data_IF_168439196950
#
_entry.id   IF_168439196950
#
_cell.length_a   1.000
_cell.length_b   1.000
_cell.length_c   1.000
_cell.angle_alpha   90.00
_cell.angle_beta   90.00
_cell.angle_gamma   90.00
#
_symmetry.space_group_name_H-M   'P 1'
#
loop_
_entity.id
_entity.type
_entity.pdbx_description
1 polymer ?
#
# COMPACT_ATOMS: atom_id res chain seq x y z
N UNK A 1 21.41 13.64 -11.84
CA UNK A 1 20.19 14.09 -11.82
C UNK A 1 19.36 13.62 -10.56
N UNK A 2 18.66 14.79 -9.63
CA UNK A 2 17.90 14.37 -8.86
C UNK A 2 16.82 13.94 -8.43
N UNK A 3 16.71 13.02 -8.00
CA UNK A 3 16.03 11.65 -7.94
C UNK A 3 15.29 12.21 -6.88
N UNK A 4 13.63 12.31 -7.11
CA UNK A 4 12.41 13.16 -6.54
C UNK A 4 12.05 12.16 -5.82
N UNK A 5 11.66 11.89 -4.56
CA UNK A 5 10.88 11.38 -3.51
C UNK A 5 9.93 10.61 -4.22
N UNK A 6 9.05 11.30 -4.89
CA UNK A 6 7.76 11.28 -4.99
C UNK A 6 8.02 9.97 -6.76
N UNK A 7 9.24 10.22 -7.28
CA UNK A 7 10.06 9.08 -8.12
C UNK A 7 10.24 7.94 -7.55
N UNK A 8 10.64 8.07 -6.59
CA UNK A 8 11.17 6.50 -6.13
C UNK A 8 9.81 6.10 -5.13
N UNK A 9 8.74 6.57 -4.43
CA UNK A 9 7.75 6.46 -4.57
C UNK A 9 6.90 5.42 -5.70
N UNK A 10 6.61 6.39 -7.10
CA UNK A 10 5.92 5.80 -7.89
C UNK A 10 6.76 5.32 -8.71
N UNK A 11 8.01 4.74 -8.60
CA UNK A 11 8.93 3.42 -9.05
C UNK A 11 8.56 2.17 -8.56
N UNK A 12 8.56 2.19 -7.13
CA UNK A 12 7.48 1.40 -6.40
C UNK A 12 5.87 0.96 -6.83
N UNK A 13 4.98 1.84 -7.02
CA UNK A 13 4.07 1.24 -7.68
C UNK A 13 3.74 0.83 -8.88
N UNK A 14 4.83 1.25 -9.95
CA UNK A 14 4.89 1.09 -11.27
C UNK A 14 5.09 -0.28 -11.16
N UNK A 15 6.35 -0.54 -10.48
CA UNK A 15 7.18 -2.32 -10.62
C UNK A 15 5.96 -3.36 -9.70
N UNK A 16 5.03 -2.71 -9.03
CA UNK A 16 3.57 -3.58 -8.74
C UNK A 16 2.89 -3.43 -9.39
N UNK A 17 2.72 -2.26 -10.05
CA UNK A 17 1.37 -2.80 -11.08
C UNK A 17 2.04 -3.35 -12.64
N UNK A 18 3.54 -3.28 -12.67
CA UNK A 18 4.06 -4.13 -13.59
C UNK A 18 4.25 -5.25 -13.81
N UNK A 19 3.89 -5.69 -12.06
CA UNK A 19 3.97 -7.35 -11.62
C UNK A 19 2.55 -7.93 -11.88
N UNK A 20 1.87 -6.94 -11.75
CA UNK A 20 0.30 -7.13 -11.13
C UNK A 20 -0.52 -7.42 -13.20
N UNK A 21 0.33 -6.68 -14.21
CA UNK A 21 -0.27 -7.23 -15.19
C UNK A 21 0.71 -7.99 -15.58
N UNK A 22 1.51 -8.61 -15.19
CA UNK A 22 1.84 -10.03 -15.90
C UNK A 22 1.70 -10.77 -16.00
N UNK A 23 0.94 -10.92 -13.86
CA UNK A 23 0.04 -11.66 -13.46
C UNK A 23 -1.45 -12.20 -14.14
N UNK A 24 -1.76 -10.54 -15.16
CA UNK A 24 -3.20 -11.04 -15.57
C UNK A 24 -2.81 -11.30 -16.62
N UNK A 25 -2.09 -10.92 -17.85
CA UNK A 25 -1.51 -11.33 -19.05
C UNK A 25 -1.42 -13.29 -18.70
N UNK A 26 -1.25 -13.43 -18.09
CA UNK A 26 -0.38 -14.98 -17.63
C UNK A 26 -1.61 -15.53 -17.65
N UNK A 27 -2.52 -15.38 -16.91
CA UNK A 27 -3.91 -15.56 -16.42
C UNK A 27 -4.60 -15.67 -17.46
N UNK A 28 -5.06 -14.41 -18.06
CA UNK A 28 -5.66 -14.47 -19.59
C UNK A 28 -5.22 -15.71 -20.70
N UNK A 29 -3.93 -15.90 -20.98
CA UNK A 29 -3.56 -16.53 -21.49
C UNK A 29 -3.88 -17.98 -20.93
N UNK A 30 -3.54 -18.12 -19.74
CA UNK A 30 -4.04 -19.97 -19.48
C UNK A 30 -5.87 -20.38 -19.83
N UNK A 31 -6.50 -19.15 -19.21
CA UNK A 31 -7.65 -19.35 -19.28
C UNK A 31 -8.05 -19.45 -20.78
N UNK A 32 -7.89 -18.58 -21.95
CA UNK A 32 -8.00 -19.02 -23.49
C UNK A 32 -7.25 -20.75 -23.45
N UNK A 33 -6.47 -21.23 -23.10
CA UNK A 33 -5.93 -22.45 -23.47
C UNK A 33 -6.90 -23.74 -22.63
N UNK A 34 -7.23 -23.43 -21.57
CA UNK A 34 -8.44 -24.17 -21.05
C UNK A 34 -9.70 -24.30 -21.48
N UNK A 35 -10.20 -23.10 -22.02
CA UNK A 35 -11.51 -23.23 -22.69
C UNK A 35 -11.39 -23.76 -24.20
N UNK A 36 -10.14 -23.35 -24.83
CA UNK A 36 -10.15 -24.29 -26.04
C UNK A 36 -9.89 -25.83 -25.72
N UNK A 37 -9.04 -26.30 -24.97
CA UNK A 37 -9.04 -27.40 -25.03
C UNK A 37 -10.88 -28.49 -24.13
N UNK A 38 -11.26 -27.63 -23.39
CA UNK A 38 -12.76 -28.35 -23.16
C UNK A 38 -13.37 -28.27 -24.36
N UNK A 39 -13.73 -27.10 -25.34
CA UNK A 39 -14.33 -27.37 -26.28
C UNK A 39 -13.93 -28.79 -27.18
N UNK A 40 -12.36 -29.33 -27.42
CA UNK A 40 -11.94 -30.43 -28.14
C UNK A 40 -12.77 -31.29 -27.57
N UNK A 41 -12.57 -31.45 -26.11
CA UNK A 41 -13.01 -32.22 -25.14
C UNK A 41 -14.60 -32.88 -25.54
N UNK A 42 -15.22 -31.44 -25.38
CA UNK A 42 -16.44 -31.63 -25.62
C UNK A 42 -17.21 -31.85 -27.41
N UNK A 43 -16.25 -31.91 -28.19
CA UNK A 43 -16.26 -32.04 -29.60
C UNK A 43 -16.13 -33.88 -29.80
N UNK A 44 -14.97 -34.17 -28.85
CA UNK A 44 -14.83 -35.79 -28.54
C UNK A 44 -15.79 -36.32 -28.42
N UNK A 45 -16.50 -36.06 -27.50
CA UNK A 45 -18.17 -36.25 -27.07
C UNK A 45 -19.02 -36.79 -27.79
N UNK A 46 -19.26 -35.38 -28.43
CA UNK A 46 -20.20 -35.66 -29.50
C UNK A 46 -19.59 -36.49 -30.73
N UNK A 47 -18.55 -36.71 -31.02
CA UNK A 47 -18.61 -37.74 -32.22
C UNK A 47 -18.70 -38.79 -31.40
N UNK A 48 -18.31 -39.12 -30.77
CA UNK A 48 -18.47 -40.76 -29.74
C UNK A 48 -19.65 -40.99 -29.85
N UNK A 49 -20.94 -40.28 -29.18
CA UNK A 49 -21.95 -40.71 -29.20
C UNK A 49 -22.88 -40.80 -30.22
N UNK A 50 -22.10 -39.69 -31.75
CA UNK A 50 -22.86 -39.94 -32.70
C UNK A 50 -22.54 -41.58 -33.18
N UNK A 51 -20.93 -41.64 -32.91
CA UNK A 51 -20.88 -43.34 -33.37
C UNK A 51 -21.68 -44.01 -32.62
N UNK A 52 -21.66 -44.08 -31.62
CA UNK A 52 -22.51 -45.02 -31.27
C UNK A 52 -24.09 -45.24 -30.88
N UNK A 53 -24.45 -43.97 -31.74
CA UNK A 53 -26.15 -44.06 -32.23
C UNK A 53 -25.97 -44.23 -33.98
N UNK A 54 -24.95 -44.38 -34.37
CA UNK A 54 -24.66 -44.84 -35.56
C UNK A 54 -24.88 -46.83 -35.67
N UNK A 55 -23.78 -47.20 -34.74
CA UNK A 55 -23.98 -48.67 -34.53
C UNK A 55 -25.41 -48.83 -33.81
N UNK A 56 -25.91 -47.96 -33.30
CA UNK A 56 -27.41 -48.32 -32.59
C UNK A 56 -28.40 -48.88 -33.42
N UNK A 57 -28.83 -47.88 -34.86
CA UNK A 57 -29.20 -48.13 -36.06
C UNK A 57 -28.81 -49.10 -36.71
N UNK A 58 -27.64 -49.88 -37.27
CA UNK A 58 -26.80 -50.64 -37.72
C UNK A 58 -27.44 -51.71 -37.65
N UNK A 59 -27.90 -51.75 -35.82
CA UNK A 59 -28.10 -53.47 -35.23
C UNK A 59 -29.36 -53.68 -35.14
N UNK A 60 -30.30 -52.57 -35.37
CA UNK A 60 -31.58 -52.27 -35.15
C UNK A 60 -31.99 -52.96 -36.84
N UNK A 61 -31.65 -52.74 -37.29
CA UNK A 61 -31.53 -52.76 -38.96
C UNK A 61 -31.67 -54.42 -39.31
N UNK A 62 -30.16 -54.91 -38.70
CA UNK A 62 -29.69 -56.28 -38.80
C UNK A 62 -30.96 -57.31 -37.84
N UNK A 63 -31.62 -56.33 -36.71
CA UNK A 63 -32.14 -57.26 -36.01
C UNK A 63 -33.89 -57.29 -37.16
N UNK A 64 -33.86 -56.48 -37.26
CA UNK A 64 -35.34 -56.61 -38.16
C UNK A 64 -35.24 -57.03 -39.00
N UNK A 65 -33.96 -56.74 -40.29
CA UNK A 65 -33.82 -57.71 -41.47
C UNK A 65 -34.16 -59.09 -41.10
N UNK A 66 -33.26 -60.05 -39.93
CA UNK A 66 -33.48 -61.41 -39.36
C UNK A 66 -34.98 -61.54 -38.84
N UNK A 67 -35.41 -60.81 -38.81
CA UNK A 67 -36.92 -61.39 -38.28
C UNK A 67 -37.52 -61.49 -39.33
N UNK A 68 -37.62 -60.52 -40.39
CA UNK A 68 -38.26 -60.40 -41.72
C UNK A 68 -37.68 -61.60 -42.56
N UNK A 69 -36.63 -61.86 -42.31
CA UNK A 69 -36.41 -63.57 -42.53
C UNK A 69 -37.07 -64.64 -42.51
N UNK A 70 -37.07 -65.02 -40.93
CA UNK A 70 -37.95 -65.99 -39.69
C UNK A 70 -39.06 -65.85 -40.54
N UNK A 71 -39.82 -64.59 -40.05
CA UNK A 71 -41.13 -65.04 -39.92
C UNK A 71 -41.85 -64.51 -40.94
N UNK A 72 -41.39 -63.72 -42.21
CA UNK A 72 -42.07 -62.89 -43.46
C UNK A 72 -42.71 -62.21 -43.25
N UNK A 73 -42.92 -61.01 -41.72
CA UNK A 73 -44.17 -60.20 -41.61
C UNK A 73 -43.19 -59.02 -41.80
N UNK A 74 -43.93 -58.06 -42.83
CA UNK A 74 -43.46 -56.82 -43.02
C UNK A 74 -43.32 -55.35 -42.18
N UNK A 75 -44.14 -55.73 -40.89
CA UNK A 75 -43.87 -54.83 -39.66
C UNK A 75 -42.71 -55.29 -39.13
N UNK A 76 -42.09 -56.28 -39.57
CA UNK A 76 -40.59 -56.52 -38.53
C UNK A 76 -39.65 -55.89 -39.54
N UNK A 77 -39.59 -55.00 -40.75
CA UNK A 77 -39.15 -54.45 -41.59
C UNK A 77 -39.17 -52.97 -41.03
N UNK A 78 -39.55 -52.15 -40.27
CA UNK A 78 -39.93 -51.24 -39.71
C UNK A 78 -38.86 -50.76 -39.12
N UNK A 79 -37.93 -51.18 -38.22
CA UNK A 79 -36.58 -50.49 -37.36
C UNK A 79 -35.38 -50.61 -38.98
N UNK A 80 -35.33 -51.46 -40.02
CA UNK A 80 -34.39 -51.61 -41.24
C UNK A 80 -34.90 -50.38 -41.73
N UNK A 81 -35.96 -50.29 -42.59
CA UNK A 81 -36.54 -48.68 -43.32
C UNK A 81 -36.33 -47.34 -42.73
N UNK A 82 -36.35 -47.55 -41.44
CA UNK A 82 -36.13 -46.43 -40.20
C UNK A 82 -34.60 -46.07 -40.24
N UNK A 83 -33.77 -47.14 -40.08
CA UNK A 83 -32.41 -46.98 -39.94
C UNK A 83 -31.59 -46.62 -41.35
N UNK A 84 -31.93 -47.02 -42.13
CA UNK A 84 -31.50 -46.83 -43.57
C UNK A 84 -31.61 -45.49 -43.91
N UNK A 85 -33.00 -44.88 -43.88
CA UNK A 85 -33.23 -43.50 -44.34
C UNK A 85 -32.35 -42.71 -43.45
N UNK A 86 -32.17 -43.06 -42.00
CA UNK A 86 -31.47 -41.68 -41.15
C UNK A 86 -29.96 -42.12 -41.47
N UNK A 87 -29.33 -43.70 -41.95
CA UNK A 87 -27.44 -43.67 -41.49
C UNK A 87 -27.11 -43.06 -43.24
N UNK A 88 -27.68 -42.64 -43.97
CA UNK A 88 -26.94 -42.04 -44.82
C UNK A 88 -26.57 -40.64 -44.30
N UNK A 89 -27.34 -40.05 -43.76
CA UNK A 89 -26.93 -38.72 -43.40
C UNK A 89 -26.64 -38.59 -41.86
N UNK A 90 -26.23 -39.83 -41.69
CA UNK A 90 -25.40 -39.95 -40.07
C UNK A 90 -23.96 -39.99 -40.70
N UNK A 91 -24.03 -40.96 -41.87
CA UNK A 91 -22.71 -40.86 -42.06
C UNK A 91 -21.90 -39.70 -42.27
N UNK A 92 -22.81 -38.74 -43.35
CA UNK A 92 -22.58 -37.16 -43.44
C UNK A 92 -21.73 -36.36 -42.51
N UNK A 93 -23.27 -36.41 -41.65
CA UNK A 93 -22.97 -35.68 -40.34
C UNK A 93 -21.20 -36.24 -39.32
N UNK A 94 -21.31 -37.43 -39.24
CA UNK A 94 -20.01 -38.20 -38.65
C UNK A 94 -18.83 -37.71 -39.04
N UNK A 95 -18.99 -37.96 -40.67
CA UNK A 95 -17.85 -37.82 -41.66
C UNK A 95 -17.21 -35.69 -41.28
N UNK A 96 -18.39 -35.03 -41.70
CA UNK A 96 -18.23 -33.97 -41.17
C UNK A 96 -17.34 -33.63 -39.65
N UNK A 97 -17.96 -34.30 -38.49
CA UNK A 97 -17.85 -33.80 -37.25
C UNK A 97 -16.09 -34.30 -37.49
N UNK A 98 -15.69 -35.37 -38.08
CA UNK A 98 -14.05 -35.77 -37.54
C UNK A 98 -13.37 -35.44 -39.10
N UNK A 99 -13.52 -34.31 -40.04
CA UNK A 99 -13.11 -33.86 -41.05
C UNK A 99 -11.37 -33.14 -40.91
N UNK A 100 -11.51 -33.19 -39.39
CA UNK A 100 -9.73 -32.63 -39.01
C UNK A 100 -8.73 -34.08 -38.64
N UNK A 101 -9.15 -35.00 -38.25
CA UNK A 101 -8.99 -36.34 -38.72
C UNK A 101 -8.96 -37.37 -39.40
N UNK A 102 -7.46 -37.44 -40.31
CA UNK A 102 -7.68 -38.24 -41.90
C UNK A 102 -8.01 -39.77 -41.49
N UNK A 103 -7.54 -40.11 -40.10
CA UNK A 103 -6.97 -41.67 -39.78
C UNK A 103 -9.05 -41.88 -39.44
N UNK A 104 -9.69 -41.29 -38.85
CA UNK A 104 -11.12 -41.17 -38.38
C UNK A 104 -11.98 -40.66 -39.54
N UNK A 105 -11.53 -40.04 -40.31
CA UNK A 105 -12.30 -40.26 -41.82
C UNK A 105 -12.36 -41.13 -42.39
N UNK A 106 -11.11 -41.89 -42.56
CA UNK A 106 -10.60 -43.08 -43.22
C UNK A 106 -11.68 -44.18 -42.95
N UNK A 107 -11.40 -44.67 -41.34
CA UNK A 107 -12.67 -45.25 -40.71
C UNK A 107 -13.87 -45.22 -40.94
N UNK A 108 -14.32 -44.07 -41.08
CA UNK A 108 -15.56 -43.77 -41.52
C UNK A 108 -15.86 -44.14 -42.81
N UNK A 109 -15.25 -43.88 -43.87
CA UNK A 109 -15.38 -44.02 -45.06
C UNK A 109 -15.62 -45.56 -45.35
N UNK A 110 -14.35 -46.56 -44.56
CA UNK A 110 -14.68 -47.45 -44.88
C UNK A 110 -15.87 -48.79 -44.08
N UNK A 111 -16.31 -47.32 -42.95
CA UNK A 111 -17.81 -48.27 -42.50
C UNK A 111 -19.01 -48.28 -43.50
N UNK A 112 -19.11 -47.10 -43.83
CA UNK A 112 -19.72 -46.72 -44.70
C UNK A 112 -19.80 -47.87 -46.19
N UNK A 113 -18.77 -47.26 -46.45
CA UNK A 113 -19.10 -48.84 -47.63
C UNK A 113 -19.48 -49.93 -47.15
N UNK A 114 -18.65 -50.92 -46.17
CA UNK A 114 -19.32 -51.83 -45.64
C UNK A 114 -20.74 -52.12 -45.57
N UNK A 115 -21.30 -51.17 -44.69
CA UNK A 115 -22.59 -50.55 -44.42
C UNK A 115 -23.47 -51.07 -45.90
N UNK A 116 -22.81 -50.07 -47.14
CA UNK A 116 -24.01 -50.10 -48.19
C UNK A 116 -24.04 -51.25 -49.16
N UNK A 117 -22.03 -52.67 -48.60
CA UNK A 117 -22.38 -53.74 -49.39
C UNK A 117 -23.56 -54.30 -48.46
N UNK A 118 -23.87 -53.74 -47.31
CA UNK A 118 -24.47 -54.52 -46.19
C UNK A 118 -26.03 -54.57 -46.64
N UNK A 119 -26.28 -53.11 -46.72
CA UNK A 119 -27.49 -52.90 -47.45
C UNK A 119 -28.23 -53.23 -48.80
N UNK A 120 -27.05 -53.31 -49.89
CA UNK A 120 -27.43 -54.24 -51.32
C UNK A 120 -27.57 -55.38 -50.86
N UNK A 121 -27.06 -55.89 -50.16
CA UNK A 121 -27.10 -57.43 -49.61
C UNK A 121 -27.96 -58.06 -49.07
N UNK A 122 -28.93 -57.11 -48.39
CA UNK A 122 -30.30 -57.20 -47.43
C UNK A 122 -31.51 -57.07 -48.10
N UNK A 123 -31.48 -56.33 -48.85
CA UNK A 123 -31.99 -55.84 -49.57
C UNK A 123 -32.38 -56.92 -50.97
N UNK A 124 -31.27 -57.27 -51.32
CA UNK A 124 -31.68 -58.63 -52.89
C UNK A 124 -32.23 -59.68 -52.11
N UNK A 125 -31.79 -59.92 -50.66
CA UNK A 125 -32.67 -61.08 -50.14
C UNK A 125 -33.87 -60.60 -49.14
N UNK A 126 -34.40 -59.29 -49.21
CA UNK A 126 -35.85 -58.91 -48.32
C UNK A 126 -36.82 -58.78 -49.56
N UNK A 127 -36.26 -58.39 -51.24
CA UNK A 127 -36.76 -58.48 -52.30
C UNK A 127 -37.05 -60.33 -52.85
N UNK A 128 -36.36 -61.04 -52.43
CA UNK A 128 -36.61 -62.61 -52.86
C UNK A 128 -37.12 -63.59 -51.72
N UNK A 129 -37.55 -63.12 -50.62
CA UNK A 129 -38.05 -63.39 -49.34
C UNK A 129 -39.79 -62.98 -49.80
N UNK A 130 -40.05 -61.83 -50.02
CA UNK A 130 -41.17 -61.30 -50.73
C UNK A 130 -41.20 -61.93 -51.69
N UNK A 131 -40.55 -61.73 -52.89
CA UNK A 131 -40.76 -62.58 -54.63
C UNK A 131 -41.33 -64.66 -53.83
N UNK A 132 -40.45 -65.13 -52.74
CA UNK A 132 -40.78 -66.31 -52.04
C UNK A 132 -42.67 -66.31 -51.86
N UNK A 133 -42.80 -65.66 -50.98
CA UNK A 133 -43.62 -65.16 -49.77
C UNK A 133 -45.06 -65.17 -51.00
N UNK A 134 -44.85 -64.33 -52.04
CA UNK A 134 -46.16 -64.39 -53.52
C UNK A 134 -46.21 -65.87 -53.90
N UNK A 135 -45.28 -66.93 -53.85
CA UNK A 135 -45.58 -68.08 -54.75
C UNK A 135 -45.83 -69.24 -53.47
N UNK A 136 -45.60 -68.97 -52.71
CA UNK A 136 -45.89 -69.55 -51.31
C UNK A 136 -46.53 -68.93 -49.78
N UNK A 137 -47.59 -68.66 -49.67
CA UNK A 137 -47.54 -67.73 -47.98
C UNK A 137 -47.16 -68.82 -46.90
N UNK A 138 -47.00 -70.00 -47.26
CA UNK A 138 -46.43 -70.66 -45.70
C UNK A 138 -44.90 -70.81 -45.85
N UNK A 139 -44.16 -69.87 -47.05
CA UNK A 139 -43.04 -69.87 -47.01
C UNK A 139 -42.30 -69.60 -45.46
N UNK A 140 -41.82 -70.61 -44.90
CA UNK A 140 -41.20 -70.08 -43.22
C UNK A 140 -39.65 -70.25 -43.84
N UNK A 141 -39.09 -69.78 -42.92
CA UNK A 141 -37.59 -69.51 -43.25
C UNK A 141 -36.60 -69.32 -44.28
N UNK A 142 -35.85 -69.76 -44.79
CA UNK A 142 -34.57 -69.94 -45.83
C UNK A 142 -34.93 -70.40 -47.01
N UNK A 143 -36.44 -71.76 -46.86
CA UNK A 143 -36.67 -72.49 -48.01
C UNK A 143 -37.08 -71.97 -49.48
N UNK A 144 -36.91 -72.81 -50.79
CA UNK A 144 -36.52 -72.23 -51.78
C UNK A 144 -36.55 -70.88 -52.04
N UNK A 145 -35.28 -70.20 -51.62
CA UNK A 145 -34.53 -69.26 -51.83
C UNK A 145 -33.31 -69.67 -52.86
N UNK A 146 -33.19 -68.85 -54.18
CA UNK A 146 -32.14 -68.98 -54.27
C UNK A 146 -30.86 -68.50 -54.51
N UNK A 147 -30.74 -67.62 -53.37
CA UNK A 147 -29.60 -67.18 -53.06
C UNK A 147 -29.42 -67.60 -50.82
N UNK A 148 -29.83 -68.85 -50.78
CA UNK A 148 -29.92 -69.23 -49.57
C UNK A 148 -28.12 -69.97 -49.08
N UNK A 149 -27.77 -70.32 -49.88
CA UNK A 149 -26.23 -70.41 -50.10
C UNK A 149 -25.04 -69.25 -49.32
N UNK A 150 -25.59 -68.10 -50.01
CA UNK A 150 -24.93 -66.71 -49.60
C UNK A 150 -25.68 -66.54 -48.03
N UNK A 151 -26.78 -67.09 -47.68
CA UNK A 151 -26.97 -67.06 -46.18
C UNK A 151 -26.01 -67.92 -45.40
N UNK A 152 -26.19 -68.99 -45.70
CA UNK A 152 -25.39 -69.85 -45.10
C UNK A 152 -24.08 -70.01 -44.88
N UNK A 153 -23.13 -68.99 -45.79
CA UNK A 153 -22.06 -68.65 -45.86
C UNK A 153 -21.36 -67.44 -44.54
N UNK A 154 -22.88 -66.92 -43.75
CA UNK A 154 -22.89 -66.01 -43.31
C UNK A 154 -22.08 -64.99 -43.62
N UNK A 155 -22.01 -64.57 -44.95
CA UNK A 155 -21.75 -63.01 -45.62
C UNK A 155 -22.03 -62.12 -45.14
N UNK A 156 -23.47 -61.96 -44.73
CA UNK A 156 -24.00 -60.79 -43.93
C UNK A 156 -23.92 -60.32 -42.58
N UNK A 157 -23.15 -61.52 -42.00
CA UNK A 157 -22.59 -61.94 -40.24
C UNK A 157 -21.20 -61.03 -40.60
N UNK A 158 -20.61 -61.25 -41.50
CA UNK A 158 -19.30 -61.30 -41.48
C UNK A 158 -18.79 -60.07 -41.95
N UNK A 159 -19.89 -58.95 -42.50
CA UNK A 159 -20.04 -57.78 -42.70
C UNK A 159 -20.26 -57.14 -41.77
N UNK A 160 -21.21 -57.75 -40.79
CA UNK A 160 -21.56 -56.51 -39.22
C UNK A 160 -20.69 -56.88 -38.44
N UNK A 161 -20.34 -58.20 -37.87
CA UNK A 161 -19.15 -58.32 -37.17
C UNK A 161 -17.53 -56.95 -37.79
N UNK A 162 -17.71 -56.85 -39.26
CA UNK A 162 -16.15 -55.55 -39.81
C UNK A 162 -16.96 -54.41 -39.49
N UNK A 163 -17.99 -54.35 -39.25
CA UNK A 163 -18.65 -53.00 -38.87
C UNK A 163 -18.51 -52.53 -37.52
N UNK A 164 -18.86 -53.68 -36.73
CA UNK A 164 -18.85 -53.46 -35.48
C UNK A 164 -17.47 -53.54 -35.18
N UNK A 165 -16.47 -54.35 -35.57
CA UNK A 165 -15.04 -53.82 -35.21
C UNK A 165 -14.47 -52.52 -35.15
N UNK A 166 -14.81 -52.37 -36.72
CA UNK A 166 -14.19 -50.58 -37.36
C UNK A 166 -14.93 -49.85 -35.95
N UNK A 167 -16.53 -49.49 -36.00
CA UNK A 167 -17.14 -48.66 -34.79
C UNK A 167 -16.37 -48.67 -33.85
N UNK A 168 -15.97 -50.16 -33.16
CA UNK A 168 -15.22 -49.95 -31.67
C UNK A 168 -13.98 -49.24 -31.26
N UNK A 169 -12.95 -49.79 -32.87
CA UNK A 169 -11.96 -49.30 -32.82
C UNK A 169 -11.76 -47.68 -33.30
N UNK A 170 -12.74 -47.11 -33.73
CA UNK A 170 -13.17 -45.97 -33.87
C UNK A 170 -13.45 -45.42 -32.27
N UNK A 171 -14.02 -45.85 -31.83
CA UNK A 171 -14.86 -45.55 -30.35
C UNK A 171 -13.56 -45.26 -29.23
N UNK A 172 -12.64 -46.43 -29.21
CA UNK A 172 -11.62 -46.65 -28.59
C UNK A 172 -10.14 -45.20 -28.73
N UNK A 173 -9.92 -44.96 -30.06
CA UNK A 173 -9.31 -43.83 -30.64
C UNK A 173 -9.77 -42.59 -30.29
N UNK A 174 -11.45 -42.30 -30.25
CA UNK A 174 -11.97 -41.39 -29.25
C UNK A 174 -12.02 -41.01 -28.15
N UNK A 175 -11.78 -42.39 -27.46
CA UNK A 175 -11.71 -42.51 -26.05
C UNK A 175 -10.29 -41.89 -25.25
N UNK A 176 -9.21 -42.74 -26.05
CA UNK A 176 -7.75 -42.38 -25.96
C UNK A 176 -7.60 -41.23 -26.08
N UNK A 177 -7.64 -40.46 -26.99
CA UNK A 177 -7.64 -38.83 -27.67
C UNK A 177 -8.45 -38.02 -26.42
N UNK A 178 -10.00 -38.28 -25.99
CA UNK A 178 -10.16 -37.61 -24.98
C UNK A 178 -9.63 -37.63 -23.35
N UNK A 179 -9.21 -38.70 -23.36
CA UNK A 179 -8.13 -39.11 -22.34
C UNK A 179 -6.83 -38.37 -22.04
N UNK A 180 -6.29 -38.38 -23.03
CA UNK A 180 -4.60 -37.23 -23.37
C UNK A 180 -5.44 -36.43 -22.86
N UNK A 181 -6.28 -35.71 -23.82
CA UNK A 181 -6.49 -33.93 -23.68
C UNK A 181 -6.98 -33.83 -22.00
N UNK A 182 -7.87 -34.76 -21.31
CA UNK A 182 -8.08 -34.13 -20.17
C UNK A 182 -7.50 -34.50 -19.48
N UNK A 183 -5.97 -35.52 -19.66
CA UNK A 183 -4.98 -35.20 -18.80
C UNK A 183 -3.77 -34.11 -18.89
N UNK A 184 -3.84 -33.79 -20.22
CA UNK A 184 -3.24 -32.30 -20.51
C UNK A 184 -4.32 -31.35 -19.74
N UNK A 185 -5.06 -31.40 -19.96
CA UNK A 185 -6.16 -30.39 -19.09
C UNK A 185 -5.84 -29.57 -17.85
N UNK A 186 -6.03 -31.39 -16.62
CA UNK A 186 -5.82 -31.28 -15.17
C UNK A 186 -4.46 -31.09 -15.28
N UNK A 187 -3.18 -31.48 -16.04
CA UNK A 187 -1.95 -30.60 -15.73
C UNK A 187 -1.26 -29.64 -15.83
N UNK A 188 -2.34 -28.70 -16.99
CA UNK A 188 -2.28 -26.99 -16.99
C UNK A 188 -2.88 -26.66 -16.01
N UNK A 189 -4.38 -26.95 -15.54
CA UNK A 189 -4.91 -26.10 -14.99
C UNK A 189 -3.75 -26.33 -13.11
N UNK A 190 -3.55 -27.60 -13.06
CA UNK A 190 -2.69 -27.37 -11.65
C UNK A 190 -1.26 -26.70 -11.83
N UNK A 191 -0.30 -26.50 -13.10
CA UNK A 191 0.53 -26.32 -12.71
C UNK A 191 0.75 -24.67 -13.33
N UNK A 192 -0.70 -24.46 -13.24
CA UNK A 192 -0.90 -22.96 -13.60
C UNK A 192 -1.52 -22.11 -11.85
N UNK A 193 -2.16 -23.34 -10.89
CA UNK A 193 -2.71 -22.67 -9.81
C UNK A 193 -1.70 -22.29 -9.32
N UNK A 194 -0.63 -23.45 -9.08
CA UNK A 194 0.10 -23.49 -8.68
C UNK A 194 1.51 -21.87 -8.92
N UNK A 195 1.67 -21.78 -10.01
CA UNK A 195 2.25 -20.44 -10.71
C UNK A 195 1.90 -19.35 -10.55
N UNK A 196 0.06 -19.09 -10.74
CA UNK A 196 -0.41 -18.32 -10.33
C UNK A 196 -0.25 -17.74 -8.33
N UNK A 197 -0.53 -18.63 -7.83
CA UNK A 197 -0.21 -18.48 -6.64
C UNK A 197 1.46 -18.41 -6.09
N UNK A 198 2.42 -18.69 -6.56
CA UNK A 198 3.52 -18.36 -6.74
C UNK A 198 4.06 -16.94 -7.10
N UNK A 199 3.31 -16.32 -8.26
CA UNK A 199 3.67 -15.21 -8.20
C UNK A 199 2.33 -14.32 -7.25
N UNK A 200 1.47 -14.51 -7.06
CA UNK A 200 0.54 -13.61 -5.77
C UNK A 200 1.53 -13.31 -4.85
N UNK A 201 1.91 -14.44 -4.19
CA UNK A 201 2.37 -14.34 -2.98
C UNK A 201 4.10 -13.94 -3.45
N UNK A 202 4.62 -13.77 -4.50
CA UNK A 202 5.97 -13.31 -4.38
C UNK A 202 5.68 -11.35 -4.24
N UNK A 203 3.96 -11.19 -5.42
CA UNK A 203 4.09 -9.51 -5.68
C UNK A 203 3.65 -9.14 -4.06
N UNK A 204 2.88 -9.89 -3.07
CA UNK A 204 2.65 -9.52 -1.82
C UNK A 204 4.11 -9.33 -1.00
N UNK A 205 5.06 -10.36 -0.87
CA UNK A 205 6.31 -10.02 0.02
C UNK A 205 7.41 -8.96 -1.11
N UNK A 206 7.31 -8.82 -2.43
CA UNK A 206 7.50 -7.44 -3.21
C UNK A 206 7.34 -6.31 -2.49
N UNK A 207 6.10 -6.23 -2.66
CA UNK A 207 5.12 -5.32 -2.39
C UNK A 207 5.58 -5.07 -0.92
N UNK A 208 5.34 -5.81 0.30
CA UNK A 208 5.72 -5.76 2.11
C UNK A 208 7.28 -5.23 1.81
N UNK A 209 7.98 -5.71 0.96
CA UNK A 209 9.53 -5.48 1.08
C UNK A 209 9.66 -3.90 0.80
N UNK A 210 9.44 -3.72 0.00
CA UNK A 210 9.04 -1.73 -0.79
C UNK A 210 8.76 -1.31 -0.23
N UNK A 211 7.67 -1.22 0.80
CA UNK A 211 6.89 -0.86 1.48
C UNK A 211 7.60 -0.83 3.07
N UNK A 212 8.41 -1.94 3.88
CA UNK A 212 8.74 -1.89 4.78
C UNK A 212 10.30 -0.63 4.76
N UNK A 213 10.95 -0.98 3.43
CA UNK A 213 11.78 0.14 2.73
C UNK A 213 12.13 1.39 2.75
N UNK A 214 10.47 1.90 2.41
CA UNK A 214 10.26 2.89 2.09
C UNK A 214 9.95 3.56 3.67
N UNK A 215 9.20 2.72 4.73
CA UNK A 215 8.86 3.26 5.80
C UNK A 215 10.13 3.45 6.34
N UNK A 216 11.33 2.60 6.86
CA UNK A 216 12.25 2.79 7.34
C UNK A 216 13.29 3.54 6.95
N UNK A 217 13.34 3.98 5.52
CA UNK A 217 14.37 5.43 5.37
C UNK A 217 13.19 6.40 5.55
N UNK A 218 12.41 6.69 5.64
CA UNK A 218 11.68 8.05 5.97
C UNK A 218 11.71 8.11 7.53
N UNK A 219 11.32 7.15 8.27
CA UNK A 219 11.23 7.45 9.84
C UNK A 219 12.66 7.45 10.14
N UNK A 220 13.28 6.83 9.81
CA UNK A 220 14.72 7.38 10.65
C UNK A 220 15.35 9.10 9.85
N UNK A 221 14.76 9.56 8.92
CA UNK A 221 15.05 10.84 8.67
C UNK A 221 14.37 11.92 9.08
N UNK A 222 12.85 11.53 9.57
CA UNK A 222 11.77 12.24 9.98
C UNK A 222 12.32 12.13 11.64
N UNK A 223 13.27 11.13 12.12
CA UNK A 223 13.31 11.61 13.76
C UNK A 223 14.61 11.82 13.38
N UNK A 224 15.50 11.72 12.73
CA UNK A 224 17.10 13.27 13.46
C UNK A 224 16.15 14.65 12.44
N UNK A 225 15.54 14.99 12.26
CA UNK A 225 14.99 16.27 11.96
C UNK A 225 14.05 16.90 13.36
N UNK A 226 12.98 15.63 13.85
CA UNK A 226 13.02 15.87 14.78
C UNK A 226 14.04 16.09 16.27
N UNK A 227 15.00 15.43 16.41
CA UNK A 227 16.19 15.56 16.99
C UNK A 227 16.33 16.87 16.87
N UNK A 228 17.21 17.43 16.05
CA UNK A 228 17.65 18.58 15.78
C UNK A 228 16.95 19.89 16.26
N UNK A 229 15.11 19.71 15.99
CA UNK A 229 14.63 20.36 16.71
C UNK A 229 14.27 21.05 17.97
N UNK A 230 14.50 19.35 18.72
CA UNK A 230 14.27 19.98 19.83
C UNK A 230 15.87 20.20 20.84
N UNK A 231 17.05 19.64 20.25
CA UNK A 231 18.30 20.20 20.74
C UNK A 231 17.60 21.95 20.34
N UNK A 232 17.42 22.09 19.34
CA UNK A 232 17.11 23.70 19.45
C UNK A 232 16.66 24.66 20.37
N UNK A 233 15.69 23.60 20.58
CA UNK A 233 14.58 24.12 21.79
C UNK A 233 15.49 23.70 23.08
N UNK A 234 15.84 22.91 23.14
CA UNK A 234 17.09 22.96 24.69
C UNK A 234 17.89 23.80 24.26
N UNK A 235 18.28 24.99 23.76
CA UNK A 235 19.32 25.83 23.51
C UNK A 235 20.26 25.44 22.70
N UNK A 236 20.88 24.29 22.02
CA UNK A 236 21.90 23.79 21.24
C UNK A 236 21.78 24.21 19.52
N UNK A 237 22.08 25.22 19.10
CA UNK A 237 22.41 25.59 17.89
C UNK A 237 23.29 25.30 17.24
N UNK A 238 24.15 24.44 17.70
CA UNK A 238 25.71 24.24 16.65
C UNK A 238 25.55 23.13 16.21
N UNK A 239 24.57 21.99 16.62
CA UNK A 239 23.89 20.76 15.91
C UNK A 239 23.46 20.66 14.63
N UNK A 240 24.18 19.75 13.52
CA UNK A 240 23.49 20.00 12.11
C UNK A 240 23.30 18.92 11.64
N UNK A 241 22.12 18.52 10.71
CA UNK A 241 21.74 17.27 10.04
C UNK A 241 22.65 16.92 8.66
N UNK A 242 23.64 16.11 8.34
CA UNK A 242 24.35 16.12 7.33
C UNK A 242 24.17 15.14 6.50
N UNK A 243 22.85 15.32 5.41
CA UNK A 243 21.95 14.77 4.71
C UNK A 243 22.78 14.18 3.22
N UNK A 244 23.22 13.18 3.08
CA UNK A 244 23.78 12.86 1.86
C UNK A 244 23.15 12.85 0.55
N UNK A 245 21.59 12.50 0.69
CA UNK A 245 20.84 12.25 -0.50
C UNK A 245 20.40 14.29 -0.65
N UNK A 246 19.71 13.92 -2.13
CA UNK A 246 19.55 15.13 -2.73
C UNK A 246 18.34 14.96 -3.23
N UNK A 247 16.82 14.96 -2.26
CA UNK A 247 15.70 15.02 -2.65
C UNK A 247 14.90 16.04 -2.17
N UNK A 248 13.92 16.40 -1.95
CA UNK A 248 13.22 17.61 -1.65
C UNK A 248 13.14 17.61 0.29
N UNK A 249 13.63 16.20 1.12
CA UNK A 249 13.83 16.22 2.09
C UNK A 249 14.65 16.76 2.41
N UNK A 250 16.14 16.80 1.18
CA UNK A 250 17.25 17.09 1.69
C UNK A 250 16.60 19.20 1.63
N UNK A 251 16.21 19.51 0.86
CA UNK A 251 16.36 20.86 0.99
C UNK A 251 15.32 21.38 2.13
N UNK A 252 14.49 20.28 2.83
CA UNK A 252 13.95 20.61 3.95
C UNK A 252 15.01 20.68 5.30
N UNK A 253 15.93 19.69 4.98
CA UNK A 253 17.33 19.62 5.76
C UNK A 253 17.84 20.71 5.54
N UNK A 254 18.49 21.16 4.70
CA UNK A 254 19.20 22.44 4.63
C UNK A 254 18.83 23.76 5.31
N UNK A 255 17.11 23.58 4.64
CA UNK A 255 16.56 25.18 5.48
C UNK A 255 16.44 24.83 6.71
N UNK A 256 16.27 23.88 7.34
CA UNK A 256 16.36 23.72 9.14
C UNK A 256 17.95 23.71 9.63
N UNK A 257 18.82 23.73 8.97
CA UNK A 257 20.31 24.09 9.61
C UNK A 257 20.51 25.38 9.48
N UNK A 258 20.06 26.24 8.07
CA UNK A 258 20.15 27.40 8.20
C UNK A 258 19.41 28.11 9.36
N UNK A 259 18.09 27.62 9.23
CA UNK A 259 17.37 28.20 10.80
C UNK A 259 18.34 27.68 11.65
N UNK A 260 19.10 26.76 12.22
CA UNK A 260 19.37 26.73 13.65
C UNK A 260 21.12 27.85 13.87
N UNK A 261 21.83 27.73 12.38
CA UNK A 261 22.94 28.86 12.25
C UNK A 261 22.19 29.98 12.15
N UNK A 262 21.08 31.09 11.47
CA UNK A 262 20.54 32.21 12.23
C UNK A 262 20.31 32.49 13.12
N UNK A 263 19.07 31.69 13.46
CA UNK A 263 19.16 31.48 15.29
C UNK A 263 19.82 31.61 16.47
N UNK A 264 21.25 30.73 16.20
CA UNK A 264 22.19 30.81 17.01
C UNK A 264 23.13 32.18 16.77
N UNK A 265 23.25 32.80 15.71
CA UNK A 265 24.15 33.80 15.41
C UNK A 265 23.09 35.15 15.94
N UNK A 266 22.06 35.30 15.75
CA UNK A 266 20.79 36.06 16.41
C UNK A 266 21.21 36.05 17.92
N UNK A 267 20.95 34.62 18.66
CA UNK A 267 21.21 34.96 19.71
C UNK A 267 22.69 35.17 20.38
N UNK A 268 23.60 34.51 19.75
CA UNK A 268 25.42 35.42 19.88
C UNK A 268 25.30 36.74 19.92
N UNK A 269 24.38 37.41 19.16
CA UNK A 269 24.30 39.19 18.64
C UNK A 269 23.72 39.61 19.86
N UNK A 270 22.41 39.08 20.26
CA UNK A 270 22.03 39.47 21.54
C UNK A 270 22.92 39.63 22.62
N UNK A 271 23.33 39.22 22.71
CA UNK A 271 24.25 38.80 24.28
C UNK A 271 25.41 39.24 23.98
N UNK A 272 26.26 39.29 22.93
CA UNK A 272 27.26 40.50 23.01
C UNK A 272 26.43 41.92 22.78
N UNK A 273 25.39 42.55 22.28
CA UNK A 273 24.98 43.75 22.83
C UNK A 273 24.31 43.93 24.27
N UNK A 274 23.91 42.70 24.68
CA UNK A 274 23.50 43.01 26.21
C UNK A 274 25.06 43.37 27.27
N UNK A 275 26.32 42.94 26.95
CA UNK A 275 27.06 43.08 27.31
C UNK A 275 27.76 44.35 27.08
N UNK A 276 27.86 44.80 25.89
CA UNK A 276 28.41 46.11 25.15
C UNK A 276 27.61 47.19 25.97
N UNK A 277 26.07 46.99 26.39
CA UNK A 277 25.28 48.08 26.79
C UNK A 277 25.81 48.12 28.64
N UNK A 278 26.34 46.84 28.59
CA UNK A 278 26.81 46.61 30.56
C UNK A 278 27.89 47.76 30.43
N UNK A 279 28.59 47.47 29.44
CA UNK A 279 30.38 48.07 29.92
C UNK A 279 29.66 49.35 29.54
N UNK A 280 28.96 50.06 28.78
CA UNK A 280 28.30 51.61 28.22
C UNK A 280 28.12 52.01 29.39
N UNK A 281 27.04 51.54 30.47
CA UNK A 281 26.59 51.78 31.58
C UNK A 281 27.39 52.10 32.79
N UNK A 282 28.66 51.40 32.53
CA UNK A 282 29.43 51.03 33.91
C UNK A 282 30.91 52.19 33.40
N UNK A 283 30.92 52.60 32.18
CA UNK A 283 31.96 53.46 31.82
C UNK A 283 31.20 54.39 31.96
N UNK A 284 30.23 55.06 31.41
CA UNK A 284 29.38 56.23 31.52
C UNK A 284 29.22 56.77 32.93
N UNK A 285 28.91 56.25 33.92
CA UNK A 285 28.54 56.23 35.64
C UNK A 285 29.84 56.01 35.56
N UNK A 286 30.48 55.46 35.52
CA UNK A 286 32.25 56.04 35.97
C UNK A 286 32.57 57.37 36.07
N UNK A 287 32.25 57.98 34.70
CA UNK A 287 32.76 59.28 34.14
C UNK A 287 32.34 60.11 34.49
N UNK A 288 30.74 60.35 34.72
CA UNK A 288 29.99 61.30 35.73
C UNK A 288 29.61 61.42 36.91
N UNK A 289 30.61 60.17 37.89
CA UNK A 289 30.89 60.54 39.01
C UNK A 289 32.20 61.65 39.25
N UNK A 290 33.19 60.91 38.53
CA UNK A 290 34.29 62.19 38.78
C UNK A 290 34.31 63.38 38.90
N UNK A 291 33.48 64.04 37.89
CA UNK A 291 33.14 65.78 37.69
C UNK A 291 32.44 65.92 39.04
N UNK A 292 31.35 65.31 39.15
CA UNK A 292 30.31 65.49 39.97
C UNK A 292 31.23 66.01 41.50
N UNK A 293 32.22 64.84 41.93
CA UNK A 293 32.99 64.62 42.90
C UNK A 293 33.51 65.96 42.47
N UNK A 294 34.32 66.39 41.57
CA UNK A 294 35.24 67.86 41.80
C UNK A 294 34.28 69.15 41.60
N UNK A 295 32.94 68.90 41.61
CA UNK A 295 32.06 70.02 41.90
C UNK A 295 31.41 70.03 43.58
N UNK A 296 31.99 69.07 43.80
CA UNK A 296 31.50 68.78 45.33
C UNK A 296 32.56 69.25 46.25
N UNK A 297 33.56 69.17 45.28
CA UNK A 297 34.91 69.64 46.14
C UNK A 297 35.17 70.84 46.15
N UNK A 298 35.04 71.67 44.89
CA UNK A 298 35.10 73.06 44.28
C UNK A 298 34.37 73.32 45.20
N UNK A 299 33.18 73.41 45.60
CA UNK A 299 32.05 74.13 46.24
C UNK A 299 32.59 74.30 47.62
N UNK A 300 33.12 73.12 48.19
CA UNK A 300 33.88 72.87 49.57
C UNK A 300 35.15 73.91 49.94
N UNK A 301 36.14 73.79 48.94
CA UNK A 301 37.52 74.92 48.90
C UNK A 301 36.96 76.28 48.76
N UNK A 302 35.82 76.63 48.02
CA UNK A 302 35.40 77.62 47.90
C UNK A 302 34.82 78.47 49.59
N UNK A 303 34.31 77.13 50.07
CA UNK A 303 33.44 77.86 51.94
C UNK A 303 34.42 77.58 52.88
N UNK A 304 35.41 77.15 52.55
CA UNK A 304 36.50 76.69 53.34
C UNK A 304 37.65 77.91 53.19
N UNK A 305 37.89 78.37 52.00
CA UNK A 305 38.89 79.19 51.66
C UNK A 305 38.34 80.63 52.07
N UNK A 306 37.26 81.12 51.77
CA UNK A 306 36.45 82.44 52.09
C UNK A 306 35.97 82.28 53.63
N UNK A 307 36.31 81.14 54.26
CA UNK A 307 35.52 81.25 55.56
C UNK A 307 34.07 81.60 56.44
N UNK A 308 33.86 80.65 56.92
CA UNK A 308 32.41 81.06 57.56
C UNK A 308 32.14 82.57 58.45
N UNK A 309 32.66 83.30 58.59
CA UNK A 309 32.72 84.65 59.00
C UNK A 309 32.21 85.78 57.55
N UNK A 310 33.03 85.59 56.57
CA UNK A 310 33.47 86.37 55.54
C UNK A 310 32.48 85.82 54.06
N UNK A 311 31.56 84.71 53.96
CA UNK A 311 30.99 84.33 53.02
C UNK A 311 29.31 84.82 53.55
N UNK A 312 28.82 85.57 52.38
CA UNK A 312 27.71 86.67 52.07
C UNK A 312 26.77 85.20 52.39
N UNK A 313 25.18 85.66 53.39
CA UNK A 313 24.50 84.67 53.69
C UNK A 313 23.98 83.81 52.31
N UNK A 314 23.40 84.85 51.29
CA UNK A 314 22.85 84.03 50.03
C UNK A 314 24.16 83.35 49.24
N UNK A 315 25.14 83.22 49.28
CA UNK A 315 26.35 82.08 48.51
C UNK A 315 26.20 80.97 49.75
N UNK A 316 26.55 81.36 50.55
CA UNK A 316 26.16 79.98 51.67
C UNK A 316 25.00 79.03 51.15
N UNK A 317 24.23 79.49 51.09
CA UNK A 317 22.48 79.20 50.83
C UNK A 317 22.47 78.51 49.32
N UNK A 318 23.54 79.17 48.08
CA UNK A 318 23.60 78.67 46.70
C UNK A 318 24.42 77.24 46.83
N UNK A 319 25.68 77.85 47.52
CA UNK A 319 26.99 76.83 47.58
C UNK A 319 26.19 75.54 48.03
N UNK A 320 25.12 75.15 49.29
CA UNK A 320 24.33 74.24 49.73
C UNK A 320 23.57 73.81 48.93
N UNK A 321 22.73 74.21 48.24
CA UNK A 321 21.62 73.52 47.46
C UNK A 321 22.65 73.24 46.20
N UNK A 322 24.09 73.51 45.37
CA UNK A 322 24.50 73.13 44.20
C UNK A 322 24.79 71.86 45.10
N UNK A 323 25.55 71.39 46.27
CA UNK A 323 25.92 70.37 46.78
C UNK A 323 24.65 69.30 46.90
N UNK A 324 23.90 69.94 47.47
CA UNK A 324 22.43 69.37 47.51
C UNK A 324 22.42 68.64 45.97
N UNK A 325 22.31 68.88 44.93
CA UNK A 325 21.48 68.98 43.56
C UNK A 325 22.64 67.87 43.43
N UNK A 326 23.96 68.01 43.42
CA UNK A 326 25.43 66.98 42.89
C UNK A 326 25.10 65.55 43.95
N UNK A 327 24.72 65.36 44.72
CA UNK A 327 24.56 64.57 45.58
C UNK A 327 23.36 63.88 45.19
N UNK A 328 22.13 64.59 44.77
CA UNK A 328 21.07 63.87 44.36
C UNK A 328 21.26 63.33 42.94
N UNK A 329 22.03 63.83 41.81
CA UNK A 329 22.37 63.29 40.70
C UNK A 329 23.46 61.76 40.90
N UNK A 330 24.55 62.33 41.67
CA UNK A 330 25.15 60.77 41.92
C UNK A 330 23.95 59.33 42.56
N UNK A 331 23.47 60.13 43.38
CA UNK A 331 22.24 59.10 43.67
C UNK A 331 20.90 58.43 42.81
N UNK A 332 21.26 59.10 41.71
CA UNK A 332 20.12 58.80 40.65
C UNK A 332 20.85 57.80 39.48
N UNK A 333 22.26 58.62 39.33
CA UNK A 333 23.08 57.64 38.71
C UNK A 333 23.86 56.10 39.14
N UNK A 334 23.69 55.90 40.29
CA UNK A 334 23.55 54.89 40.85
C UNK A 334 22.47 54.31 41.22
N UNK A 335 21.33 54.94 41.38
CA UNK A 335 19.94 54.21 41.31
C UNK A 335 19.67 53.65 39.92
N UNK A 336 20.46 54.43 38.83
CA UNK A 336 19.95 53.98 37.37
C UNK A 336 20.92 52.97 36.95
N UNK A 337 21.74 52.49 37.63
CA UNK A 337 23.17 51.44 37.41
C UNK A 337 22.34 50.02 38.15
N UNK A 338 22.13 50.57 39.42
CA UNK A 338 21.45 49.37 40.13
C UNK A 338 20.69 48.78 39.08
N UNK A 339 19.73 49.36 38.57
CA UNK A 339 18.49 48.97 38.16
C UNK A 339 18.45 48.48 36.55
N UNK A 340 20.20 49.14 36.47
CA UNK A 340 20.24 48.36 34.76
C UNK A 340 20.86 46.94 35.27
N UNK A 341 21.31 46.73 36.51
CA UNK A 341 21.33 45.74 37.12
C UNK A 341 20.89 44.51 37.57
N UNK A 342 19.45 44.97 37.91
CA UNK A 342 18.41 43.90 38.55
C UNK A 342 18.75 43.28 37.45
N UNK A 343 18.51 42.01 37.65
CA UNK A 343 17.87 40.38 36.76
C UNK A 343 18.90 39.89 36.52
N UNK A 344 20.45 40.73 36.72
CA UNK A 344 21.75 39.96 35.50
C UNK A 344 22.73 39.40 36.44
N UNK A 345 22.40 39.41 38.31
CA UNK A 345 23.30 38.65 38.97
C UNK A 345 22.41 37.92 39.87
N UNK A 346 23.27 36.58 39.10
CA UNK A 346 22.40 35.08 39.41
C UNK A 346 23.04 35.12 41.18
N UNK A 347 21.82 35.68 42.13
CA UNK A 347 22.01 35.41 43.40
C UNK A 347 21.19 33.70 43.67
N UNK A 348 21.46 32.91 44.60
CA UNK A 348 21.16 31.32 44.92
C UNK A 348 19.75 31.77 45.25
N UNK A 349 18.85 30.77 44.70
CA UNK A 349 17.19 31.52 45.70
C UNK A 349 17.57 30.21 46.89
N UNK A 350 16.87 31.22 47.76
CA UNK A 350 16.74 31.14 48.92
C UNK A 350 15.16 30.90 49.56
N UNK A 351 15.36 30.41 51.12
CA UNK A 351 13.71 30.48 51.15
C UNK A 351 13.85 31.81 52.07
N UNK A 352 13.06 32.67 52.06
CA UNK A 352 12.85 34.30 52.45
C UNK A 352 11.36 34.43 53.37
N UNK A 353 12.09 34.09 54.67
CA UNK A 353 10.58 34.60 55.45
C UNK A 353 9.96 36.02 55.21
N UNK A 354 9.05 35.97 54.62
CA UNK A 354 8.43 37.48 53.77
C UNK A 354 7.59 38.10 55.21
N UNK A 355 7.47 37.76 56.56
CA UNK A 355 7.23 38.20 57.70
C UNK A 355 8.39 39.36 58.15
N UNK A 356 9.75 38.66 57.95
CA UNK A 356 11.26 38.85 58.74
C UNK A 356 11.40 39.89 57.79
N UNK A 357 11.31 39.78 56.44
CA UNK A 357 11.61 40.93 55.52
C UNK A 357 10.64 42.17 55.49
N UNK A 358 9.96 41.71 55.83
CA UNK A 358 8.89 43.09 55.49
C UNK A 358 9.17 43.90 56.63
N UNK A 359 9.37 43.10 58.08
CA UNK A 359 9.70 43.66 59.41
C UNK A 359 10.52 45.24 58.94
N UNK A 360 11.81 44.05 58.37
CA UNK A 360 13.00 44.89 58.48
C UNK A 360 13.01 46.23 57.31
N UNK A 361 12.35 45.71 55.77
CA UNK A 361 11.86 47.17 55.17
C UNK A 361 11.15 47.88 56.13
N UNK A 362 9.77 47.74 56.83
CA UNK A 362 8.91 48.94 57.27
C UNK A 362 10.55 49.12 58.55
N UNK A 363 10.88 48.40 59.21
CA UNK A 363 11.97 48.97 60.57
C UNK A 363 12.87 50.19 59.85
N UNK A 364 13.54 49.77 58.27
CA UNK A 364 14.36 50.30 57.11
C UNK A 364 13.61 51.83 57.33
N UNK A 365 12.47 51.72 56.79
CA UNK A 365 11.92 52.87 56.12
C UNK A 365 11.35 53.75 57.37
N UNK A 366 11.22 53.08 58.23
CA UNK A 366 10.28 53.89 59.63
C UNK A 366 11.97 54.91 59.87
N UNK A 367 12.96 54.57 59.99
CA UNK A 367 13.95 55.23 60.76
C UNK A 367 14.82 56.43 59.81
N UNK A 368 14.02 56.45 58.62
CA UNK A 368 14.52 57.54 57.77
C UNK A 368 13.24 58.52 57.66
N UNK A 369 12.35 58.64 58.44
CA UNK A 369 11.06 59.40 58.80
C UNK A 369 10.41 60.23 59.75
N UNK A 370 11.53 59.64 60.75
CA UNK A 370 11.46 60.17 62.15
C UNK A 370 11.27 61.84 62.23
N UNK A 371 10.58 62.37 61.44
CA UNK A 371 10.35 63.97 62.10
C UNK A 371 8.58 64.03 61.20
N UNK A 372 8.38 63.37 62.09
CA UNK A 372 6.99 64.52 62.33
C UNK A 372 5.08 62.96 61.13
N UNK A 373 5.38 61.82 61.25
CA UNK A 373 4.17 60.90 60.50
C UNK A 373 4.27 59.83 61.38
N UNK A 374 3.74 59.08 62.23
CA UNK A 374 3.47 57.66 62.55
C UNK A 374 2.54 56.72 61.74
N UNK A 375 2.90 56.04 60.98
CA UNK A 375 2.51 54.97 59.67
C UNK A 375 2.38 53.85 60.27
N UNK A 376 1.43 53.28 61.46
CA UNK A 376 0.99 51.93 62.17
C UNK A 376 0.53 50.62 60.78
N UNK A 377 1.49 50.19 60.34
CA UNK A 377 1.28 48.95 59.31
C UNK A 377 1.04 47.67 59.87
N UNK A 378 0.11 46.82 59.62
CA UNK A 378 -0.67 45.80 59.92
C UNK A 378 -0.17 44.83 58.91
N UNK A 379 0.26 43.67 59.17
CA UNK A 379 0.56 43.19 58.14
C UNK A 379 -0.26 41.81 58.89
N UNK A 380 -1.39 40.87 58.11
CA UNK A 380 -1.92 40.01 58.09
C UNK A 380 -0.97 38.74 57.58
N UNK A 381 -1.11 37.49 58.44
CA UNK A 381 -0.26 36.23 58.52
C UNK A 381 -0.32 35.95 56.77
N UNK A 382 1.03 36.19 56.50
CA UNK A 382 1.00 35.21 54.77
C UNK A 382 1.69 34.49 55.43
N UNK A 383 1.76 33.12 54.51
CA UNK A 383 2.76 31.91 54.21
C UNK A 383 4.11 32.23 53.54
N UNK A 384 4.99 31.20 53.87
CA UNK A 384 6.57 31.70 52.84
C UNK A 384 6.38 31.15 51.83
N UNK A 385 7.22 31.91 51.03
CA UNK A 385 6.84 31.44 49.40
C UNK A 385 8.12 31.77 49.10
N UNK A 386 8.67 30.76 47.90
CA UNK A 386 9.82 31.01 47.26
C UNK A 386 10.09 32.13 46.45
N UNK A 387 10.76 32.89 46.69
CA UNK A 387 10.98 33.85 45.62
C UNK A 387 11.88 33.17 44.48
N UNK A 388 11.63 33.00 43.02
CA UNK A 388 12.04 32.53 42.04
C UNK A 388 12.58 34.01 41.35
N UNK A 389 13.98 34.51 41.30
CA UNK A 389 14.01 35.34 40.65
C UNK A 389 14.18 35.16 38.87
N UNK A 390 12.92 34.64 38.38
CA UNK A 390 12.66 34.16 36.76
C UNK A 390 11.89 34.74 36.22
N UNK A 391 11.30 35.78 35.25
CA UNK A 391 10.53 36.42 34.59
C UNK A 391 9.07 36.04 35.07
N UNK A 392 8.16 37.54 35.17
CA UNK A 392 7.12 37.66 35.48
C UNK A 392 6.64 36.52 34.34
N UNK A 393 6.07 35.11 34.11
CA UNK A 393 4.94 34.45 32.84
C UNK A 393 3.93 34.80 33.89
N UNK A 394 3.09 34.58 32.73
CA UNK A 394 1.35 34.86 33.82
C UNK A 394 1.42 33.16 34.20
N UNK A 395 0.97 33.14 35.66
CA UNK A 395 0.36 31.72 35.92
C UNK A 395 -0.98 31.16 35.23
N UNK A 396 0.11 30.09 35.07
CA UNK A 396 -1.38 29.03 34.61
C UNK A 396 -2.24 29.00 35.62
N UNK A 397 -3.65 29.06 35.28
CA UNK A 397 -4.69 28.63 36.05
C UNK A 397 -4.85 27.22 36.49
N UNK A 398 -4.75 26.68 38.10
CA UNK A 398 -4.72 25.72 38.57
C UNK A 398 -6.80 25.73 38.70
N UNK A 399 -7.08 24.97 38.10
CA UNK A 399 -8.40 24.99 38.32
C UNK A 399 -8.70 23.14 38.95
N UNK A 400 -9.62 23.43 40.05
CA UNK A 400 -10.01 22.51 40.82
C UNK A 400 -10.14 20.82 40.24
#
# INVERSE_FOLDING_TARGET
MKINLTTKLFAGFVMLLALFSVVVVFFYQLAGQVVQSAQRVDTSQRISNRGATLLRHVIDMQTGFRGYLLIGNEQTLAPYYNGERQLIGRFAELRGLVAEHPLQVELVDQTERLFRQWSDYSHMLVAEKRAALLRDAQQSGLEGMAHRGVIENLSGKRMMDSIRMRLDSFEEREAQTRGQLRQHLDESIIRAQWLAAGLAVAALLLGLLWSIYIVRIFARRLRSMLDLARRMADGDYSSQIVDTQQDEVSELTAALNTMALTVGANIGQLESRNQELDQFAYVVSHDLKAPLRGIESASRWIEEDMGQENLPPHIREFLALMRQRVRRMEKLITGILDLARVGRTSQADETVFVRTLLREIIDSLNRRRASKWSCRFSCLPLPPMQCSCSRCSPTSSATR
#
